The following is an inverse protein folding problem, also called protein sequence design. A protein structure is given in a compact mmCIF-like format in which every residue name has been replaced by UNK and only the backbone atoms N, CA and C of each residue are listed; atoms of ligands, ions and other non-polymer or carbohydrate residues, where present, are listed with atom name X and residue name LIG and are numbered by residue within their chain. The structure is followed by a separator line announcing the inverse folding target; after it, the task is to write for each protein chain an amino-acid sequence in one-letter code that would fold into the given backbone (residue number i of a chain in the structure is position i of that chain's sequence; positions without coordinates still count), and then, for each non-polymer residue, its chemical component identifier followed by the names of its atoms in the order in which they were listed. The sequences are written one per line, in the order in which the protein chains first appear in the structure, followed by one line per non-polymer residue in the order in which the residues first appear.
data_IF_147327436475
#
_entry.id   IF_147327436475
#
_cell.length_a   1.000
_cell.length_b   1.000
_cell.length_c   1.000
_cell.angle_alpha   90.00
_cell.angle_beta   90.00
_cell.angle_gamma   90.00
#
_symmetry.space_group_name_H-M   'P 1'
#
loop_
_entity.id
_entity.type
_entity.pdbx_description
1 polymer ?
#
# COMPACT_ATOMS: atom_id res chain seq x y z
N UNK A 1 -16.38 7.16 -19.90
CA UNK A 1 -15.55 8.22 -19.91
C UNK A 1 -14.80 7.61 -18.38
N UNK A 2 -15.39 7.22 -17.21
CA UNK A 2 -15.05 5.90 -15.75
C UNK A 2 -14.47 5.47 -16.53
N UNK A 3 -14.65 4.48 -17.13
CA UNK A 3 -13.84 2.71 -18.09
C UNK A 3 -12.27 3.54 -18.17
N UNK A 4 -11.91 4.39 -19.12
CA UNK A 4 -10.96 4.52 -19.55
C UNK A 4 -9.66 5.13 -18.28
N UNK A 5 -10.46 6.37 -17.18
CA UNK A 5 -10.03 6.43 -15.98
C UNK A 5 -9.60 5.41 -15.58
N UNK A 6 -10.54 4.51 -15.11
CA UNK A 6 -10.07 3.42 -14.52
C UNK A 6 -9.11 2.55 -15.04
N UNK A 7 -8.65 2.18 -16.02
CA UNK A 7 -7.94 1.49 -17.25
C UNK A 7 -6.22 2.42 -17.02
N UNK A 8 -6.51 3.76 -17.47
CA UNK A 8 -4.78 4.71 -17.13
C UNK A 8 -4.65 4.79 -15.65
N UNK A 9 -5.74 4.95 -14.74
CA UNK A 9 -5.27 4.79 -13.06
C UNK A 9 -4.60 3.72 -13.04
N UNK A 10 -5.66 2.45 -13.13
CA UNK A 10 -4.69 0.85 -13.14
C UNK A 10 -3.38 0.95 -13.68
N UNK A 11 -2.95 1.45 -14.75
CA UNK A 11 -1.84 1.27 -15.58
C UNK A 11 -0.61 2.56 -14.95
N UNK A 12 -1.46 3.26 -14.42
CA UNK A 12 -0.08 4.42 -13.71
C UNK A 12 0.10 3.89 -12.34
N UNK A 13 -0.58 3.45 -11.72
CA UNK A 13 -0.84 2.65 -10.44
C UNK A 13 0.51 1.91 -10.08
N UNK A 14 0.59 0.91 -11.09
CA UNK A 14 1.31 -0.12 -11.73
C UNK A 14 2.59 0.24 -12.13
N UNK A 15 2.52 1.45 -12.98
CA UNK A 15 3.95 1.74 -13.62
C UNK A 15 5.15 1.82 -12.21
N UNK A 16 6.39 1.14 -12.51
CA UNK A 16 7.40 1.38 -11.52
C UNK A 16 7.80 3.10 -11.80
N UNK A 17 7.64 3.71 -12.46
CA UNK A 17 8.29 5.75 -12.62
C UNK A 17 7.45 6.31 -11.82
N UNK A 18 6.04 5.68 -11.14
CA UNK A 18 5.43 6.41 -10.12
C UNK A 18 5.43 5.85 -9.02
N UNK A 19 6.30 6.14 -8.37
CA UNK A 19 6.36 5.70 -6.59
C UNK A 19 5.43 6.54 -5.86
N UNK A 20 4.79 5.74 -4.35
CA UNK A 20 3.68 6.96 -3.86
C UNK A 20 3.83 8.31 -3.57
N UNK A 21 5.08 8.94 -3.15
CA UNK A 21 5.60 9.46 -3.23
C UNK A 21 5.39 10.58 -4.01
N UNK A 22 5.98 10.30 -5.73
CA UNK A 22 5.48 11.03 -6.62
C UNK A 22 4.28 11.31 -7.06
N UNK A 23 3.18 10.26 -6.79
CA UNK A 23 1.84 10.38 -7.30
C UNK A 23 1.35 11.06 -6.22
N UNK A 24 1.74 11.07 -4.89
CA UNK A 24 1.26 12.39 -3.78
C UNK A 24 1.47 13.68 -4.10
N UNK A 25 2.95 13.52 -4.42
CA UNK A 25 3.23 14.80 -4.83
C UNK A 25 2.44 15.58 -6.22
N UNK A 26 2.72 14.70 -6.99
CA UNK A 26 1.84 15.17 -8.55
C UNK A 26 0.06 15.44 -8.11
N UNK A 27 -0.68 14.61 -7.62
CA UNK A 27 -2.06 14.79 -7.24
C UNK A 27 -1.81 16.61 -6.08
N UNK A 28 -0.95 17.16 -5.42
CA UNK A 28 -0.75 18.47 -5.03
C UNK A 28 -0.84 19.27 -5.85
N UNK A 29 -0.07 19.20 -6.82
CA UNK A 29 0.34 20.45 -8.00
C UNK A 29 -0.10 20.54 -8.83
N UNK A 30 -1.44 19.58 -8.74
CA UNK A 30 -2.89 19.54 -9.90
C UNK A 30 -3.37 19.99 -9.17
N UNK A 31 -4.03 19.80 -7.88
CA UNK A 31 -4.34 20.52 -6.84
C UNK A 31 -4.54 22.01 -6.65
N UNK A 32 -2.95 22.45 -6.83
CA UNK A 32 -3.08 23.93 -6.62
C UNK A 32 -2.96 24.48 -7.90
N UNK A 33 -2.96 23.75 -8.45
CA UNK A 33 -2.94 24.44 -10.16
C UNK A 33 -4.73 24.57 -9.96
N UNK A 34 -5.41 23.61 -10.07
CA UNK A 34 -6.56 23.75 -10.20
C UNK A 34 -7.14 24.93 -9.10
N UNK A 35 -6.57 25.26 -7.85
CA UNK A 35 -7.29 26.34 -6.86
C UNK A 35 -6.65 27.33 -7.61
N UNK A 36 -5.33 27.21 -8.30
CA UNK A 36 -5.16 28.66 -8.86
C UNK A 36 -6.16 29.36 -9.94
N UNK A 37 -6.36 28.50 -10.36
CA UNK A 37 -7.44 29.04 -11.43
C UNK A 37 -8.57 29.15 -11.20
N UNK A 38 -9.58 28.62 -10.33
CA UNK A 38 -10.68 28.78 -9.52
C UNK A 38 -10.35 30.24 -8.84
N UNK A 39 -9.12 30.55 -8.28
CA UNK A 39 -8.95 31.94 -7.46
C UNK A 39 -8.97 32.90 -8.54
N UNK A 40 -8.19 32.54 -9.78
CA UNK A 40 -8.25 33.31 -10.41
C UNK A 40 -10.05 33.78 -11.72
N UNK A 41 -10.74 32.91 -10.92
CA UNK A 41 -12.33 33.08 -11.81
C UNK A 41 -12.07 32.41 -13.48
N UNK A 42 -11.06 31.83 -13.59
CA UNK A 42 -10.56 30.84 -14.78
C UNK A 42 -11.28 29.68 -14.53
N UNK A 43 -11.80 29.18 -16.30
CA UNK A 43 -12.61 28.15 -16.53
C UNK A 43 -11.59 27.17 -16.10
N UNK A 44 -11.50 25.91 -15.37
CA UNK A 44 -10.97 24.83 -15.02
C UNK A 44 -10.53 24.04 -16.84
N UNK A 45 -9.32 23.89 -17.29
CA UNK A 45 -9.49 22.87 -18.13
C UNK A 45 -10.40 21.29 -18.11
N UNK A 46 -10.53 20.43 -18.73
CA UNK A 46 -11.04 19.73 -18.97
C UNK A 46 -10.01 18.21 -18.34
N UNK A 47 -8.96 18.56 -19.56
CA UNK A 47 -8.32 17.63 -19.23
C UNK A 47 -6.85 17.97 -17.96
N UNK A 48 -7.15 19.03 -17.22
CA UNK A 48 -6.27 19.11 -15.89
C UNK A 48 -7.39 18.39 -14.71
N UNK A 49 -8.98 18.55 -14.73
CA UNK A 49 -9.92 18.11 -14.17
C UNK A 49 -9.41 16.30 -14.67
N UNK A 50 -9.40 15.80 -15.71
CA UNK A 50 -8.95 14.10 -16.12
C UNK A 50 -8.08 13.84 -15.56
N UNK A 51 -6.79 14.31 -15.61
CA UNK A 51 -5.73 14.35 -14.83
C UNK A 51 -5.82 14.05 -13.55
N UNK A 52 -6.11 15.35 -12.49
CA UNK A 52 -6.20 14.80 -11.56
C UNK A 52 -7.45 13.43 -10.98
N UNK A 53 -8.24 13.54 -11.61
CA UNK A 53 -9.04 12.12 -11.80
C UNK A 53 -7.95 10.75 -11.94
N UNK A 54 -7.90 10.82 -12.65
CA UNK A 54 -6.24 9.67 -13.10
C UNK A 54 -5.34 9.61 -11.71
N UNK A 55 -4.98 10.34 -11.43
CA UNK A 55 -4.09 10.38 -10.49
C UNK A 55 -4.05 10.33 -9.21
N UNK A 56 -5.41 10.84 -8.88
CA UNK A 56 -6.29 10.38 -7.54
C UNK A 56 -6.24 8.93 -7.36
N UNK A 57 -6.97 8.24 -8.29
CA UNK A 57 -7.60 7.15 -8.40
C UNK A 57 -6.18 6.02 -8.42
N UNK A 58 -5.22 6.21 -9.18
CA UNK A 58 -4.13 5.48 -8.97
C UNK A 58 -3.41 5.13 -7.73
N UNK A 59 -3.54 6.66 -7.34
CA UNK A 59 -3.42 6.74 -5.73
C UNK A 59 -4.45 5.87 -4.88
N UNK A 60 -5.31 5.89 -5.13
CA UNK A 60 -6.48 4.96 -4.39
C UNK A 60 -6.37 3.17 -4.45
N UNK A 61 -5.87 3.13 -5.78
CA UNK A 61 -5.26 1.45 -6.33
C UNK A 61 -4.32 1.60 -5.82
N UNK A 62 -3.35 2.11 -5.73
CA UNK A 62 -2.34 1.73 -5.03
C UNK A 62 -2.09 1.64 -3.74
N UNK A 63 -2.66 2.93 -3.07
CA UNK A 63 -2.79 2.46 -1.57
C UNK A 63 -4.12 0.88 -1.02
N UNK A 64 -4.82 0.85 -1.76
CA UNK A 64 -5.81 -0.38 -1.93
C UNK A 64 -4.71 -1.69 -1.90
N UNK A 65 -4.08 -1.82 -2.99
CA UNK A 65 -2.90 -2.74 -3.22
C UNK A 65 -2.03 -3.02 -2.23
N UNK A 66 -1.91 -2.09 -0.95
CA UNK A 66 -1.12 -1.53 0.34
C UNK A 66 -1.94 -2.17 1.30
N UNK A 67 -3.43 -1.60 1.09
CA UNK A 67 -4.24 -2.39 1.98
C UNK A 67 -4.67 -3.80 1.41
N UNK A 68 -3.96 -4.72 2.10
CA UNK A 68 -4.61 -6.20 2.53
C UNK A 68 -5.33 -5.58 3.59
N UNK A 69 -7.09 -5.09 3.27
CA UNK A 69 -7.50 -5.58 5.16
C UNK A 69 -7.32 -6.89 5.24
N UNK A 70 -6.74 -7.08 6.88
CA UNK A 70 -6.81 -8.52 7.42
C UNK A 70 -8.49 -9.31 6.92
N UNK A 71 -7.92 -9.51 6.02
CA UNK A 71 -9.21 -10.71 5.29
C UNK A 71 -9.93 -11.50 6.39
N UNK A 72 -10.79 -11.07 6.98
CA UNK A 72 -11.49 -12.30 7.78
C UNK A 72 -11.46 -14.02 7.20
N UNK A 73 -10.37 -14.24 7.16
CA UNK A 73 -9.29 -15.43 7.11
C UNK A 73 -10.58 -16.43 8.16
N UNK A 74 -11.58 -17.22 7.54
CA UNK A 74 -12.25 -17.95 7.66
C UNK A 74 -11.37 -19.00 8.95
N UNK A 75 -11.16 -18.88 10.03
CA UNK A 75 -10.39 -19.23 11.29
C UNK A 75 -10.09 -21.34 10.98
N UNK A 76 -10.91 -21.22 10.61
CA UNK A 76 -10.91 -22.81 10.61
C UNK A 76 -10.13 -23.30 9.24
N UNK A 77 -9.96 -22.47 8.81
CA UNK A 77 -9.03 -22.87 7.52
C UNK A 77 -7.46 -21.77 7.38
N UNK A 78 -7.27 -21.67 8.46
CA UNK A 78 -5.88 -20.47 8.91
C UNK A 78 -4.55 -21.84 8.98
N UNK A 79 -3.83 -21.69 8.16
CA UNK A 79 -2.44 -22.81 8.12
C UNK A 79 -1.85 -22.52 9.71
N UNK A 80 -1.94 -23.77 10.72
CA UNK A 80 -0.98 -23.55 11.51
C UNK A 80 0.18 -24.41 11.68
N UNK A 81 1.49 -23.84 11.30
CA UNK A 81 2.67 -24.92 10.98
C UNK A 81 2.74 -25.45 12.82
N UNK A 82 2.71 -26.93 12.55
CA UNK A 82 3.17 -28.13 13.54
C UNK A 82 4.29 -27.86 14.22
N UNK A 83 4.20 -26.75 15.56
CA UNK A 83 5.25 -26.07 16.12
C UNK A 83 5.29 -24.42 16.53
N UNK A 84 4.29 -23.82 15.91
CA UNK A 84 3.99 -22.84 16.23
C UNK A 84 4.36 -21.60 15.14
N UNK A 85 3.79 -20.73 15.00
CA UNK A 85 4.16 -19.43 14.31
C UNK A 85 5.10 -18.79 14.78
N UNK A 86 5.80 -18.26 14.97
CA UNK A 86 7.06 -16.98 15.55
C UNK A 86 6.81 -15.28 14.67
N UNK A 87 6.13 -14.92 14.91
CA UNK A 87 6.26 -13.46 14.31
C UNK A 87 7.34 -12.89 14.14
N UNK A 88 8.21 -12.96 15.29
CA UNK A 88 9.62 -12.23 15.45
C UNK A 88 10.69 -12.60 14.23
N UNK A 89 10.32 -14.06 14.45
CA UNK A 89 11.61 -14.62 13.65
C UNK A 89 11.15 -14.65 12.13
N UNK A 90 10.04 -14.72 11.65
CA UNK A 90 9.50 -14.10 10.53
C UNK A 90 10.19 -12.50 10.20
N UNK A 91 9.68 -11.98 10.87
CA UNK A 91 9.78 -10.33 10.46
C UNK A 91 11.53 -10.42 10.75
N UNK A 92 12.24 -11.11 11.59
CA UNK A 92 13.72 -10.70 11.11
C UNK A 92 14.53 -11.76 10.08
N UNK A 93 13.71 -12.79 9.56
CA UNK A 93 14.23 -13.58 8.32
C UNK A 93 13.98 -12.69 6.96
N UNK A 94 12.41 -12.07 7.13
CA UNK A 94 12.19 -10.89 6.23
C UNK A 94 12.57 -9.79 6.10
N UNK A 95 13.43 -9.16 7.01
CA UNK A 95 14.03 -8.24 7.56
C UNK A 95 15.92 -8.78 6.78
N UNK A 96 16.29 -9.74 7.28
CA UNK A 96 17.53 -10.29 6.67
C UNK A 96 17.55 -9.95 5.07
N UNK A 97 16.54 -11.16 4.56
CA UNK A 97 16.09 -11.03 2.71
C UNK A 97 16.09 -9.30 2.42
N UNK A 98 16.17 -8.31 3.03
CA UNK A 98 16.15 -7.26 2.64
C UNK A 98 13.99 -6.67 2.00
N UNK A 99 13.88 -6.77 3.34
CA UNK A 99 12.17 -6.65 3.15
C UNK A 99 12.22 -5.00 3.93
N UNK A 100 11.54 -4.51 3.13
CA UNK A 100 11.49 -2.97 3.88
C UNK A 100 9.95 -2.67 4.39
N UNK A 101 8.73 -3.60 4.02
CA UNK A 101 7.53 -2.99 4.36
C UNK A 101 7.64 -2.53 5.90
N UNK A 102 6.89 -1.46 6.16
CA UNK A 102 7.06 -0.93 6.96
C UNK A 102 5.27 -0.96 7.52
N UNK A 103 5.72 -1.09 9.27
CA UNK A 103 3.79 -1.44 9.94
C UNK A 103 3.58 0.48 10.66
N UNK A 104 2.11 1.28 11.02
CA UNK A 104 2.51 2.30 11.41
C UNK A 104 0.53 1.71 12.06
N UNK A 105 0.57 2.51 12.65
CA UNK A 105 -0.91 2.90 13.37
C UNK A 105 -1.84 3.97 13.10
N UNK A 106 -2.48 3.72 12.43
CA UNK A 106 -3.82 5.00 11.72
C UNK A 106 -4.77 4.19 12.90
N UNK A 107 -5.65 5.55 13.32
CA UNK A 107 -6.65 5.87 13.69
C UNK A 107 -7.91 4.55 14.79
N UNK A 108 -6.01 3.73 15.64
CA UNK A 108 -6.68 2.52 16.51
C UNK A 108 -5.92 1.35 15.67
N UNK A 109 -6.30 1.43 14.47
CA UNK A 109 -5.63 0.25 13.51
C UNK A 109 -3.85 -0.29 13.74
N UNK A 110 -3.67 -1.15 13.08
CA UNK A 110 -1.86 -1.50 12.48
C UNK A 110 -2.04 -1.80 11.50
N UNK A 111 -2.04 -0.71 10.64
CA UNK A 111 -1.44 -0.97 8.89
C UNK A 111 -0.05 -2.04 8.38
N UNK A 112 0.04 -2.23 7.53
CA UNK A 112 1.83 -2.96 7.14
C UNK A 112 1.26 -2.01 5.68
N UNK A 113 2.50 -0.97 5.25
CA UNK A 113 2.79 -0.21 4.25
C UNK A 113 3.86 -0.94 3.39
N UNK A 114 3.69 -0.96 2.34
CA UNK A 114 5.30 -1.09 1.18
C UNK A 114 5.53 0.05 0.39
N UNK A 115 5.88 0.76 1.48
CA UNK A 115 6.64 2.15 0.74
C UNK A 115 8.01 2.14 -0.08
N UNK A 116 8.49 1.02 0.27
CA UNK A 116 9.63 1.02 -0.23
C UNK A 116 9.85 -0.36 -1.00
N UNK A 117 10.30 -0.68 -1.83
CA UNK A 117 10.88 -1.85 -2.80
C UNK A 117 11.16 -3.02 -2.10
N UNK A 118 10.60 -4.50 -1.88
CA UNK A 118 11.22 -5.33 -1.06
C UNK A 118 12.08 -5.69 -2.06
N UNK A 119 13.54 -6.59 -1.56
CA UNK A 119 14.05 -7.45 -2.66
C UNK A 119 13.17 -8.27 -3.35
N UNK A 120 13.08 -9.02 -4.24
CA UNK A 120 12.54 -10.36 -5.05
C UNK A 120 12.28 -11.53 -3.97
N UNK A 121 13.37 -11.97 -3.37
CA UNK A 121 13.45 -12.77 -2.04
C UNK A 121 12.57 -12.64 -1.03
N UNK A 122 12.57 -11.24 -0.04
CA UNK A 122 11.65 -10.39 0.49
C UNK A 122 10.46 -10.59 0.37
N UNK A 123 10.37 -10.28 -0.80
CA UNK A 123 8.88 -10.50 -1.48
C UNK A 123 8.07 -11.81 -2.04
N UNK A 124 8.94 -12.48 -2.27
CA UNK A 124 8.08 -13.91 -2.32
C UNK A 124 7.70 -14.46 -1.06
N UNK A 125 8.60 -14.72 -0.08
CA UNK A 125 8.88 -14.56 1.36
C UNK A 125 7.87 -14.47 2.11
N UNK A 126 7.10 -12.78 1.48
CA UNK A 126 6.29 -12.52 2.11
C UNK A 126 4.98 -12.89 1.68
N UNK A 127 4.75 -13.40 0.19
CA UNK A 127 3.88 -13.26 -0.40
C UNK A 127 3.18 -15.08 0.23
N UNK A 128 4.24 -15.77 0.26
CA UNK A 128 4.04 -17.28 0.50
C UNK A 128 3.22 -17.01 1.87
N UNK A 129 3.52 -16.51 2.67
CA UNK A 129 3.26 -16.68 4.61
C UNK A 129 2.49 -15.89 4.71
N UNK A 130 2.35 -14.74 4.28
CA UNK A 130 1.47 -13.57 5.18
C UNK A 130 -0.05 -14.34 4.17
N UNK A 131 -0.11 -14.60 2.89
CA UNK A 131 -1.48 -14.94 2.64
C UNK A 131 -1.98 -16.20 2.98
N UNK A 132 -1.39 -16.60 3.73
CA UNK A 132 -1.62 -18.19 4.52
C UNK A 132 -2.10 -18.03 6.18
N UNK A 133 -0.97 -16.98 6.91
CA UNK A 133 -1.64 -16.90 8.34
C UNK A 133 -2.89 -15.99 8.35
N UNK A 134 -3.44 -16.94 9.26
CA UNK A 134 -4.91 -16.41 9.76
C UNK A 134 -4.56 -14.82 10.29
N UNK A 135 -5.99 -13.86 10.71
CA UNK A 135 -5.90 -12.63 11.17
C UNK A 135 -4.93 -12.17 12.32
N UNK A 136 -4.89 -13.25 13.34
CA UNK A 136 -4.40 -12.74 14.86
C UNK A 136 -2.98 -13.03 14.48
N UNK A 137 -2.53 -14.00 13.25
CA UNK A 137 -0.59 -13.80 12.93
C UNK A 137 -0.54 -13.18 12.01
N UNK A 138 -1.23 -12.57 11.44
CA UNK A 138 -1.26 -11.24 10.49
C UNK A 138 -0.99 -10.00 11.12
N UNK A 139 -1.71 -10.03 12.53
CA UNK A 139 -1.41 -9.00 13.27
C UNK A 139 -0.38 -9.09 14.56
N UNK A 140 -0.25 -10.06 14.79
CA UNK A 140 0.96 -10.33 15.62
C UNK A 140 2.51 -9.61 14.67
N UNK A 141 2.34 -10.04 13.49
CA UNK A 141 3.92 -9.65 12.05
C UNK A 141 3.54 -8.58 12.02
N UNK A 142 2.27 -7.44 11.78
CA UNK A 142 2.08 -5.98 11.96
C UNK A 142 2.55 -5.54 13.22
N UNK A 143 2.17 -5.68 14.24
CA UNK A 143 2.87 -5.19 15.48
C UNK A 143 4.75 -5.68 15.27
N UNK A 144 4.77 -6.27 15.55
CA UNK A 144 6.06 -7.18 15.75
C UNK A 144 7.26 -6.05 14.48
N UNK A 145 6.17 -5.74 13.01
CA UNK A 145 6.84 -4.53 11.98
C UNK A 145 7.05 -3.30 12.84
N UNK A 146 5.93 -2.95 13.71
CA UNK A 146 5.40 -1.86 13.86
C UNK A 146 6.68 -1.34 15.35
N UNK A 147 7.18 -2.56 16.02
CA UNK A 147 7.97 -2.94 17.19
C UNK A 147 9.73 -2.03 16.41
N UNK A 148 10.12 -3.28 15.92
CA UNK A 148 10.97 -3.10 14.86
C UNK A 148 11.17 -2.29 13.63
N UNK A 149 10.43 -1.14 13.10
CA UNK A 149 10.80 -0.29 12.77
C UNK A 149 10.45 1.12 13.49
N UNK A 150 10.79 1.09 14.96
CA UNK A 150 11.01 2.38 15.29
C UNK A 150 12.55 2.57 15.92
N UNK A 151 13.59 1.98 15.46
CA UNK A 151 14.90 2.10 15.76
C UNK A 151 15.63 3.27 14.65
#
# INVERSE_FOLDING_TARGET
MTLEIDRLSQRVARSRHFDGYKLWRTQKDLDAKIYQLESAKQPIPLELARMRAIIARARAFRNAATYLPLQEVDEQRAWSPAGGFDPYDFVDHYRALGGRREAAKVEGDIVIRAWNEDTPEANELWNKTMGKLGARNQLEVAICLLERGRL
#
